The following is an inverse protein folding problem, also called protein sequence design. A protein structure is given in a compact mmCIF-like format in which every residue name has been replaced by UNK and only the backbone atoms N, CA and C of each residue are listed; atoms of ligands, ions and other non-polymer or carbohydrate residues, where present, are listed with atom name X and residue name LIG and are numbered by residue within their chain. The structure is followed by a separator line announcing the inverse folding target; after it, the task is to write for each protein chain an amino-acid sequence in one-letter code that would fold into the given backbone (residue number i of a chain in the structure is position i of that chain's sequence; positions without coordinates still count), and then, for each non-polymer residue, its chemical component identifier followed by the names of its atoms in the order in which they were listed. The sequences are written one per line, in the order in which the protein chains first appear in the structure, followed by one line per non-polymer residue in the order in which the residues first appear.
data_IF_108376288240
#
_entry.id   IF_108376288240
#
_cell.length_a   1.000
_cell.length_b   1.000
_cell.length_c   1.000
_cell.angle_alpha   90.00
_cell.angle_beta   90.00
_cell.angle_gamma   90.00
#
_symmetry.space_group_name_H-M   'P 1'
#
loop_
_entity.id
_entity.type
_entity.pdbx_description
1 polymer ?
#
# COMPACT_ATOMS: atom_id res chain seq x y z
N UNK A 1 11.07 -13.25 16.37
CA UNK A 1 10.10 -13.43 14.94
C UNK A 1 9.26 -11.52 14.86
N UNK A 2 9.59 -11.00 13.92
CA UNK A 2 8.19 -9.65 13.99
C UNK A 2 7.36 -9.72 12.81
N UNK A 3 6.18 -9.28 13.51
CA UNK A 3 4.76 -9.47 12.75
C UNK A 3 5.18 -7.90 12.18
N UNK A 4 4.87 -7.98 10.94
CA UNK A 4 4.93 -6.46 9.90
C UNK A 4 3.81 -5.82 10.15
N UNK A 5 2.60 -6.54 10.28
CA UNK A 5 1.10 -6.05 10.18
C UNK A 5 0.61 -5.09 8.66
N UNK A 6 1.49 -5.76 7.84
CA UNK A 6 1.76 -5.86 6.18
C UNK A 6 1.41 -6.12 5.53
N UNK A 7 0.97 -6.03 4.38
CA UNK A 7 1.21 -7.45 3.84
C UNK A 7 2.31 -7.06 2.12
N UNK A 8 2.42 -7.81 1.26
CA UNK A 8 2.80 -7.73 0.10
C UNK A 8 4.62 -7.05 0.01
N UNK A 9 4.49 -6.21 -1.01
CA UNK A 9 5.56 -5.14 -1.02
C UNK A 9 5.97 -4.45 0.63
N UNK A 10 4.81 -4.35 1.28
CA UNK A 10 4.92 -3.70 2.77
C UNK A 10 5.89 -4.75 3.75
N UNK A 11 5.32 -5.73 3.60
CA UNK A 11 6.16 -6.74 4.32
C UNK A 11 7.67 -6.90 3.50
N UNK A 12 7.98 -6.51 2.48
CA UNK A 12 8.74 -7.02 1.35
C UNK A 12 10.14 -5.82 2.18
N UNK A 13 9.59 -4.47 2.12
CA UNK A 13 10.28 -3.19 3.07
C UNK A 13 10.95 -3.58 4.27
N UNK A 14 10.35 -4.51 4.89
CA UNK A 14 11.19 -4.58 6.15
C UNK A 14 12.09 -5.67 6.35
N UNK A 15 11.63 -6.88 4.95
CA UNK A 15 12.73 -7.86 4.74
C UNK A 15 13.95 -7.24 3.98
N UNK A 16 13.78 -6.17 3.25
CA UNK A 16 15.53 -4.98 2.96
C UNK A 16 15.74 -4.31 4.22
N UNK A 17 14.71 -4.02 4.83
CA UNK A 17 15.56 -3.19 6.31
C UNK A 17 16.33 -4.06 6.86
N UNK A 18 16.22 -5.31 6.92
CA UNK A 18 16.22 -6.72 7.85
C UNK A 18 17.62 -6.88 7.39
N UNK A 19 17.99 -7.40 5.81
CA UNK A 19 19.04 -7.07 5.33
C UNK A 19 20.19 -6.33 5.18
N UNK A 20 19.62 -5.10 5.08
CA UNK A 20 20.46 -3.81 5.07
C UNK A 20 21.10 -3.39 6.84
N UNK A 21 20.51 -3.99 7.96
CA UNK A 21 20.65 -3.89 9.18
C UNK A 21 21.48 -5.55 9.27
N UNK A 22 21.78 -6.13 8.81
CA UNK A 22 22.56 -7.75 8.86
C UNK A 22 23.71 -6.89 8.40
N UNK A 23 23.66 -6.88 6.70
CA UNK A 23 25.62 -5.76 6.32
C UNK A 23 25.44 -5.09 7.04
N UNK A 24 25.07 -4.24 7.39
CA UNK A 24 25.36 -3.47 8.69
C UNK A 24 26.43 -3.96 9.70
N UNK A 25 26.50 -5.18 9.93
CA UNK A 25 26.70 -5.76 11.13
C UNK A 25 25.95 -5.30 12.44
N UNK A 26 24.54 -5.43 12.21
CA UNK A 26 23.34 -5.48 13.17
C UNK A 26 23.29 -6.97 13.79
N UNK A 27 22.75 -7.14 15.19
CA UNK A 27 22.61 -8.58 15.77
C UNK A 27 21.30 -8.70 15.49
N UNK A 28 20.53 -9.65 14.86
CA UNK A 28 19.40 -10.02 15.30
C UNK A 28 18.43 -9.59 16.31
N UNK A 29 18.78 -9.23 17.48
CA UNK A 29 17.49 -8.81 18.04
C UNK A 29 17.58 -7.11 17.28
N UNK A 30 18.92 -6.43 17.81
CA UNK A 30 18.61 -5.21 17.23
C UNK A 30 18.14 -5.23 16.03
N UNK A 31 18.16 -5.81 15.13
CA UNK A 31 16.99 -6.03 13.83
C UNK A 31 15.61 -6.06 14.30
N UNK A 32 15.61 -6.71 15.03
CA UNK A 32 14.37 -7.15 15.58
C UNK A 32 13.46 -5.78 15.98
N UNK A 33 14.07 -5.51 17.20
CA UNK A 33 13.55 -3.91 17.79
C UNK A 33 13.66 -2.97 16.92
N UNK A 34 14.26 -2.81 16.36
CA UNK A 34 14.35 -1.60 15.16
C UNK A 34 12.84 -1.99 14.47
N UNK A 35 12.74 -3.01 13.54
CA UNK A 35 11.85 -3.39 12.34
C UNK A 35 10.00 -3.28 13.31
N UNK A 36 10.79 -3.22 14.52
CA UNK A 36 9.06 -3.35 15.54
C UNK A 36 8.53 -1.69 16.36
N UNK A 37 10.20 -0.93 15.85
CA UNK A 37 9.27 0.52 16.14
C UNK A 37 9.14 1.05 14.91
N UNK A 38 9.83 0.34 13.60
CA UNK A 38 9.88 1.33 12.46
C UNK A 38 8.21 0.64 11.54
N UNK A 39 7.98 -0.45 11.86
CA UNK A 39 7.01 -0.82 11.18
C UNK A 39 5.31 0.01 10.93
N UNK A 40 5.42 0.73 11.52
CA UNK A 40 4.03 1.61 11.86
C UNK A 40 4.28 2.72 10.78
N UNK A 41 5.37 3.14 10.64
CA UNK A 41 5.62 3.96 9.77
C UNK A 41 5.12 3.56 8.37
N UNK A 42 5.60 2.71 7.85
CA UNK A 42 5.01 1.83 6.67
C UNK A 42 3.37 1.94 6.15
N UNK A 43 3.68 3.15 5.50
CA UNK A 43 2.11 3.31 4.78
C UNK A 43 1.74 2.85 3.44
N UNK A 44 0.36 2.66 3.15
CA UNK A 44 0.18 2.23 2.35
C UNK A 44 -1.46 2.44 1.60
N UNK A 45 -1.66 2.70 0.22
CA UNK A 45 -3.01 3.33 0.43
C UNK A 45 -3.25 2.61 -1.03
N UNK A 46 -4.26 2.04 -1.37
CA UNK A 46 -4.58 1.71 -2.41
C UNK A 46 -6.33 1.72 -3.01
N UNK A 47 -6.37 1.09 -4.29
CA UNK A 47 -7.55 1.00 -5.11
C UNK A 47 -8.23 -0.13 -5.48
N UNK A 48 -9.08 -0.06 -5.61
CA UNK A 48 -9.62 -1.83 -6.29
C UNK A 48 -10.62 -1.16 -7.46
N UNK A 49 -10.94 -2.27 -8.56
CA UNK A 49 -12.17 -1.90 -9.21
C UNK A 49 -13.28 -2.58 -8.37
N UNK A 50 -13.18 -3.93 -7.73
CA UNK A 50 -13.99 -4.72 -7.39
C UNK A 50 -13.46 -5.33 -5.96
N UNK A 51 -14.25 -4.57 -4.97
CA UNK A 51 -14.61 -5.33 -3.62
C UNK A 51 -14.83 -6.50 -3.67
N UNK A 52 -15.78 -7.45 -4.11
CA UNK A 52 -16.16 -8.85 -4.14
C UNK A 52 -14.66 -9.55 -3.69
N UNK A 53 -13.91 -9.66 -4.57
CA UNK A 53 -12.76 -10.75 -3.98
C UNK A 53 -12.23 -10.51 -2.55
N UNK A 54 -11.83 -8.93 -1.93
CA UNK A 54 -11.74 -8.69 -0.71
C UNK A 54 -12.98 -9.30 0.05
N UNK A 55 -14.57 -9.58 -0.36
CA UNK A 55 -15.37 -9.74 0.29
C UNK A 55 -15.38 -11.12 0.71
N UNK A 56 -14.94 -11.81 -0.29
CA UNK A 56 -15.66 -13.11 -0.67
C UNK A 56 -14.19 -13.64 -0.21
N UNK A 57 -13.31 -13.12 0.34
CA UNK A 57 -12.16 -13.70 1.10
C UNK A 57 -12.49 -13.50 3.02
N UNK A 58 -13.31 -12.44 3.02
CA UNK A 58 -13.22 -12.09 4.71
C UNK A 58 -12.61 -10.95 4.90
N UNK A 59 -12.18 -9.92 4.13
CA UNK A 59 -10.91 -9.45 4.38
C UNK A 59 -12.02 -7.57 4.56
N UNK A 60 -13.23 -7.46 3.67
CA UNK A 60 -14.17 -6.77 3.81
C UNK A 60 -15.50 -6.87 3.91
N UNK A 61 -16.15 -6.13 4.99
CA UNK A 61 -17.50 -6.71 5.29
C UNK A 61 -18.67 -6.41 4.25
N UNK A 62 -19.78 -7.22 4.24
CA UNK A 62 -21.10 -7.36 3.36
C UNK A 62 -21.42 -5.87 3.15
N UNK A 63 -21.33 -4.46 4.15
CA UNK A 63 -21.84 -3.51 3.98
C UNK A 63 -20.76 -2.71 3.20
N UNK A 64 -19.54 -2.79 3.37
CA UNK A 64 -18.63 -2.38 2.80
C UNK A 64 -18.50 -2.34 1.10
N UNK A 65 -19.28 -3.79 1.07
CA UNK A 65 -19.13 -4.15 -0.46
C UNK A 65 -20.73 -3.56 -1.32
N UNK A 66 -21.98 -3.05 -0.60
CA UNK A 66 -23.14 -3.25 -0.89
C UNK A 66 -22.85 -1.45 -1.54
N UNK A 67 -22.17 -0.76 -1.22
CA UNK A 67 -22.07 0.56 -1.35
C UNK A 67 -21.02 0.87 -2.79
N UNK A 68 -20.56 -0.29 -3.18
CA UNK A 68 -18.97 0.20 -4.19
C UNK A 68 -20.01 -0.74 -5.17
N UNK A 69 -21.01 -1.62 -5.23
CA UNK A 69 -21.54 -1.45 -6.99
C UNK A 69 -22.49 -0.91 -7.72
N UNK A 70 -21.97 0.36 -7.20
CA UNK A 70 -22.67 1.44 -8.01
C UNK A 70 -21.52 1.30 -8.76
N UNK A 71 -21.84 1.40 -10.00
CA UNK A 71 -20.74 1.96 -11.11
C UNK A 71 -19.62 2.73 -10.81
N UNK A 72 -18.13 2.28 -11.51
CA UNK A 72 -17.69 2.99 -11.46
C UNK A 72 -17.31 3.55 -9.80
N UNK A 73 -17.34 3.14 -9.02
CA UNK A 73 -16.85 3.26 -7.55
C UNK A 73 -15.08 2.63 -7.40
N UNK A 74 -14.31 3.43 -7.17
CA UNK A 74 -12.77 2.99 -6.71
C UNK A 74 -12.98 3.38 -5.22
N UNK A 75 -12.87 2.22 -4.49
CA UNK A 75 -12.85 2.51 -3.09
C UNK A 75 -11.10 2.95 -2.45
N UNK A 76 -10.77 3.76 -1.63
CA UNK A 76 -9.55 3.91 -1.02
C UNK A 76 -9.88 3.35 0.06
N UNK A 77 -8.91 2.31 0.07
CA UNK A 77 -8.43 1.77 1.31
C UNK A 77 -7.04 1.63 1.69
N UNK A 78 -6.30 1.48 3.37
CA UNK A 78 -5.57 1.20 4.01
C UNK A 78 -5.05 0.03 4.90
N UNK A 79 -4.01 -0.36 5.24
CA UNK A 79 -4.03 -0.82 6.74
C UNK A 79 -4.01 -0.22 7.86
N UNK A 80 -4.92 -0.16 9.06
CA UNK A 80 -4.63 0.42 10.06
C UNK A 80 -3.35 0.05 10.86
N UNK A 81 -2.88 0.23 12.15
CA UNK A 81 -1.97 0.09 12.92
C UNK A 81 -1.96 -1.25 13.49
N UNK A 82 -2.87 -2.28 13.43
CA UNK A 82 -2.95 -3.80 13.34
C UNK A 82 -2.90 -4.42 11.91
N UNK A 83 -2.85 -3.94 11.23
CA UNK A 83 -2.88 -4.71 10.37
C UNK A 83 -4.37 -5.16 9.49
N UNK A 84 -5.24 -4.56 9.73
CA UNK A 84 -6.53 -4.66 9.26
C UNK A 84 -6.55 -3.84 8.32
N UNK A 85 -7.26 -4.44 7.53
CA UNK A 85 -8.01 -3.42 5.84
C UNK A 85 -9.11 -2.53 6.06
N UNK A 86 -9.03 -1.18 5.88
CA UNK A 86 -9.80 -0.54 6.09
C UNK A 86 -10.50 0.60 5.03
N UNK A 87 -11.91 0.24 4.62
CA UNK A 87 -12.21 1.19 3.54
C UNK A 87 -12.28 2.74 4.44
N UNK A 88 -11.29 3.30 3.29
CA UNK A 88 -11.69 4.92 3.92
C UNK A 88 -12.59 5.91 3.59
N UNK A 89 -12.50 5.48 2.29
CA UNK A 89 -13.58 6.61 0.61
C UNK A 89 -14.16 6.00 0.20
N UNK A 90 -14.92 6.42 -0.30
CA UNK A 90 -15.51 6.00 -1.92
C UNK A 90 -15.57 6.90 -3.01
N UNK A 91 -14.66 6.76 -4.14
CA UNK A 91 -14.54 7.47 -5.32
C UNK A 91 -14.97 6.83 -6.67
N UNK A 92 -15.81 8.05 -6.64
CA UNK A 92 -16.27 7.64 -8.24
C UNK A 92 -15.30 7.98 -9.41
N UNK A 93 -14.86 6.89 -9.95
CA UNK A 93 -13.79 7.28 -11.23
C UNK A 93 -12.38 6.88 -10.79
N UNK A 94 -11.17 6.26 -11.34
CA UNK A 94 -10.20 5.56 -10.93
C UNK A 94 -9.13 6.62 -11.05
N UNK A 95 -9.19 7.60 -11.92
CA UNK A 95 -8.12 9.11 -11.86
C UNK A 95 -8.52 9.66 -10.98
N UNK A 96 -9.55 10.09 -10.09
CA UNK A 96 -9.82 10.32 -8.81
C UNK A 96 -9.64 9.98 -7.91
N UNK A 97 -9.56 8.80 -8.02
CA UNK A 97 -9.15 7.91 -6.48
C UNK A 97 -7.93 7.87 -6.52
N UNK A 98 -6.70 7.71 -7.64
CA UNK A 98 -5.20 8.55 -7.76
C UNK A 98 -5.25 9.85 -7.33
N UNK A 99 -5.68 10.99 -7.72
CA UNK A 99 -5.42 11.81 -6.99
C UNK A 99 -5.46 11.89 -5.92
N UNK A 100 -6.94 11.84 -5.30
CA UNK A 100 -7.17 11.44 -3.58
C UNK A 100 -6.16 10.67 -2.76
N UNK A 101 -5.79 9.57 -3.90
CA UNK A 101 -4.58 8.90 -3.08
C UNK A 101 -3.26 9.45 -2.78
N UNK A 102 -2.93 10.37 -4.05
CA UNK A 102 -1.83 11.41 -3.83
C UNK A 102 -2.29 12.17 -2.78
N UNK A 103 -3.07 12.97 -2.42
CA UNK A 103 -3.62 14.34 -1.63
C UNK A 103 -3.71 13.62 0.03
N UNK A 104 -3.75 12.26 0.23
CA UNK A 104 -3.84 11.64 1.19
C UNK A 104 -2.15 11.06 1.70
N UNK A 105 -1.39 10.85 0.76
CA UNK A 105 -0.01 10.68 0.90
C UNK A 105 0.81 12.10 1.08
N UNK A 106 0.44 13.12 0.22
CA UNK A 106 0.83 14.44 0.92
C UNK A 106 1.10 14.87 2.42
N UNK A 107 -0.14 14.52 2.84
CA UNK A 107 -0.45 14.62 4.39
C UNK A 107 0.24 13.59 5.39
N UNK A 108 0.93 12.85 4.32
CA UNK A 108 1.45 11.91 5.76
C UNK A 108 3.17 11.63 5.27
N UNK A 109 3.16 12.12 4.13
CA UNK A 109 4.96 11.51 4.20
C UNK A 109 5.69 12.21 4.42
N UNK A 110 6.84 11.69 4.42
CA UNK A 110 8.17 12.21 5.39
C UNK A 110 9.29 11.88 4.45
N UNK A 111 9.75 13.11 4.22
CA UNK A 111 11.40 13.23 3.33
C UNK A 111 11.13 12.46 2.16
N UNK A 112 10.76 12.34 1.24
CA UNK A 112 10.52 11.62 0.09
C UNK A 112 11.14 11.31 -0.82
N UNK A 113 11.72 12.32 -1.13
CA UNK A 113 13.26 12.66 -1.86
C UNK A 113 14.56 11.67 -1.45
N UNK A 114 14.29 11.10 0.22
CA UNK A 114 15.05 10.20 0.74
C UNK A 114 14.58 8.73 0.24
N UNK A 115 13.63 8.48 -0.15
CA UNK A 115 12.94 7.12 0.22
C UNK A 115 12.45 6.46 -1.78
N UNK A 116 12.60 5.25 -1.92
CA UNK A 116 11.84 4.46 -2.98
C UNK A 116 10.47 4.56 -2.49
N UNK A 117 9.73 4.85 -3.69
CA UNK A 117 8.10 4.62 -4.20
C UNK A 117 7.73 3.46 -4.21
N UNK A 118 7.24 2.50 -3.39
CA UNK A 118 6.78 0.91 -3.85
C UNK A 118 5.15 1.11 -4.47
N UNK A 119 5.25 0.33 -5.47
CA UNK A 119 4.33 0.39 -6.32
C UNK A 119 3.68 -0.93 -6.44
N UNK A 120 2.78 -1.53 -6.07
CA UNK A 120 2.18 -3.15 -6.89
C UNK A 120 0.70 -3.32 -7.21
N UNK A 121 0.56 -4.33 -8.09
CA UNK A 121 -0.83 -4.03 -8.68
C UNK A 121 -1.51 -5.38 -9.08
N UNK A 122 -2.56 -5.96 -9.44
CA UNK A 122 -2.78 -6.85 -9.82
C UNK A 122 -3.36 -6.95 -11.13
N UNK A 123 -3.19 -7.46 -12.35
CA UNK A 123 -3.68 -7.00 -13.16
C UNK A 123 -4.15 -6.06 -13.96
N UNK A 124 -3.54 -4.92 -13.41
CA UNK A 124 -4.00 -3.46 -14.20
C UNK A 124 -3.38 -2.95 -15.53
N UNK A 125 -3.53 -2.59 -16.21
CA UNK A 125 -3.03 -1.54 -17.62
C UNK A 125 -1.54 -1.33 -17.49
N UNK A 126 -0.73 -1.57 -17.92
CA UNK A 126 0.43 -0.85 -17.88
C UNK A 126 0.36 0.97 -17.87
N UNK A 127 -0.22 1.13 -18.94
CA UNK A 127 -0.86 2.63 -18.88
C UNK A 127 -1.15 3.37 -17.63
N UNK A 128 -2.20 2.91 -16.74
CA UNK A 128 -2.77 2.78 -15.35
C UNK A 128 -1.81 2.81 -14.40
N UNK A 129 -0.64 1.92 -14.50
CA UNK A 129 0.13 1.72 -13.33
C UNK A 129 1.60 2.57 -13.70
N UNK A 130 1.56 3.51 -15.07
CA UNK A 130 2.42 4.63 -15.19
C UNK A 130 2.00 5.56 -15.02
N UNK A 131 0.95 6.00 -15.20
CA UNK A 131 -0.28 7.03 -14.88
C UNK A 131 -0.16 7.37 -13.27
N UNK A 132 -0.13 6.37 -12.40
CA UNK A 132 0.21 6.40 -11.04
C UNK A 132 1.03 6.51 -10.41
N UNK A 133 2.28 6.01 -11.10
CA UNK A 133 3.48 6.05 -10.87
C UNK A 133 3.85 7.10 -10.83
N UNK A 134 4.20 7.76 -12.04
CA UNK A 134 4.44 9.19 -12.59
C UNK A 134 3.88 10.45 -11.92
N UNK A 135 2.64 10.33 -11.59
CA UNK A 135 1.80 11.50 -10.82
C UNK A 135 2.09 11.29 -9.54
N UNK A 136 2.58 10.31 -8.82
CA UNK A 136 3.00 10.55 -7.30
C UNK A 136 4.68 10.72 -7.55
N UNK A 137 5.52 10.09 -8.40
CA UNK A 137 7.12 10.54 -8.42
C UNK A 137 7.22 11.81 -9.05
N UNK A 138 6.69 12.62 -9.51
CA UNK A 138 6.54 13.93 -10.46
C UNK A 138 6.34 15.22 -8.92
N UNK A 139 4.98 14.54 -8.20
CA UNK A 139 4.61 15.56 -6.81
C UNK A 139 5.34 15.37 -6.45
N UNK A 140 6.29 14.72 -5.04
CA UNK A 140 6.92 13.92 -4.22
C UNK A 140 8.56 13.86 -4.54
N UNK A 141 8.69 13.96 -5.90
CA UNK A 141 10.32 13.53 -5.58
C UNK A 141 10.84 12.64 -4.92
N UNK A 142 10.33 11.36 -5.36
CA UNK A 142 10.60 9.93 -4.68
C UNK A 142 12.33 9.97 -5.23
N UNK A 143 13.36 9.59 -4.49
CA UNK A 143 14.45 9.19 -4.78
C UNK A 143 14.51 8.25 -5.91
N UNK A 144 13.87 7.01 -5.66
CA UNK A 144 13.47 6.25 -7.05
C UNK A 144 12.11 5.48 -6.79
N UNK A 145 11.51 4.48 -7.35
CA UNK A 145 10.32 3.67 -7.94
C UNK A 145 10.48 2.73 -8.24
N UNK A 146 9.75 1.48 -7.42
CA UNK A 146 10.06 0.25 -8.31
C UNK A 146 8.01 -0.05 -7.73
N UNK A 147 8.49 -1.09 -9.29
CA UNK A 147 6.57 -1.47 -9.54
C UNK A 147 6.66 -3.18 -9.76
N UNK A 148 6.07 -4.13 -9.26
CA UNK A 148 5.87 -5.13 -8.87
C UNK A 148 4.73 -5.56 -9.32
N UNK A 149 4.16 -6.84 -9.60
CA UNK A 149 3.10 -7.51 -9.40
C UNK A 149 3.08 -8.14 -7.96
N UNK A 150 1.62 -8.08 -7.68
CA UNK A 150 0.98 -8.62 -6.03
C UNK A 150 1.49 -9.95 -6.50
N UNK A 151 2.06 -10.72 -5.54
CA UNK A 151 1.70 -12.07 -5.42
C UNK A 151 1.31 -13.02 -5.25
N UNK A 152 0.83 -13.94 -5.68
CA UNK A 152 -0.81 -15.04 -6.25
C UNK A 152 -1.26 -15.02 -4.48
N UNK A 153 -0.53 -15.28 -3.60
CA UNK A 153 -1.42 -15.24 -1.90
C UNK A 153 -2.51 -14.06 -1.91
N UNK A 154 -1.77 -12.75 -2.10
CA UNK A 154 -2.84 -11.40 -2.18
C UNK A 154 -3.85 -11.53 -2.89
N UNK A 155 -3.14 -11.66 -4.62
CA UNK A 155 -3.65 -11.26 -5.76
C UNK A 155 -4.95 -12.57 -5.42
N UNK A 156 -4.95 -13.66 -4.72
CA UNK A 156 -6.74 -14.48 -4.66
C UNK A 156 -7.33 -13.81 -3.97
N UNK A 157 -7.22 -12.83 -3.27
CA UNK A 157 -8.26 -12.53 -1.84
C UNK A 157 -8.45 -10.72 -2.35
N UNK A 158 -7.84 -9.95 -3.76
CA UNK A 158 -7.64 -8.73 -4.04
C UNK A 158 -8.50 -8.75 -5.46
N UNK A 159 -7.95 -9.86 -5.92
CA UNK A 159 -8.73 -9.83 -7.11
C UNK A 159 -7.46 -8.75 -8.33
N UNK A 160 -8.62 -8.91 -9.75
CA UNK A 160 -7.54 -7.99 -11.05
C UNK A 160 -7.66 -6.48 -10.26
N UNK A 161 -7.15 -5.34 -10.84
CA UNK A 161 -7.44 -4.06 -10.65
C UNK A 161 -6.68 -3.42 -9.45
N UNK A 162 -6.53 -4.48 -8.50
CA UNK A 162 -6.26 -3.59 -7.44
C UNK A 162 -4.68 -2.91 -7.81
N UNK A 163 -4.51 -1.88 -7.19
CA UNK A 163 -2.98 -0.70 -7.52
C UNK A 163 -2.86 -0.15 -6.01
N UNK A 164 -1.63 -0.01 -5.82
CA UNK A 164 -1.24 0.10 -3.98
C UNK A 164 0.16 1.33 -3.90
N UNK A 165 -0.16 1.86 -3.27
CA UNK A 165 1.82 2.74 -3.66
C UNK A 165 1.83 2.20 -1.50
N UNK A 166 2.97 2.16 -1.55
CA UNK A 166 3.63 2.34 -0.20
C UNK A 166 4.67 3.20 -0.05
N UNK A 167 4.89 3.94 1.26
CA UNK A 167 5.97 4.91 1.38
C UNK A 167 6.12 5.01 2.71
N UNK A 168 7.05 5.44 3.33
CA UNK A 168 7.58 6.15 4.92
C UNK A 168 7.10 7.22 5.07
N UNK A 169 6.12 6.91 6.14
CA UNK A 169 4.88 8.58 6.63
C UNK A 169 4.79 8.62 8.41
N UNK A 170 4.11 9.19 8.55
CA UNK A 170 3.99 9.56 10.03
C UNK A 170 3.14 8.00 10.40
N UNK A 171 3.20 7.84 11.74
CA UNK A 171 2.59 6.44 11.82
C UNK A 171 1.36 5.90 11.68
N UNK A 172 0.67 5.04 11.10
CA UNK A 172 -0.33 4.47 10.82
C UNK A 172 -1.29 4.67 12.19
N UNK A 173 -2.37 5.00 12.25
CA UNK A 173 -3.21 5.44 12.99
C UNK A 173 -4.47 4.70 12.79
N UNK A 174 -5.33 4.05 13.72
CA UNK A 174 -6.98 3.95 13.83
C UNK A 174 -7.51 3.81 12.63
#
# INVERSE_FOLDING_TARGET
VVDSTLASIGYGILAIWAADMRDAGKTPEECAEYLNEVKITINTYYTTDDLKYLHRSGRVSKAGVMVATALNINPILNLDKDGRLIVREKIRGRKKAFNRISDIINDLIINPESQTLYICHSDCKEEEVELFRSMLVERFKFKDSFISYIGPTIGSHSGPGLIAAFFVGRPRKL
#
